data_IF_205685988300
#
_entry.id   IF_205685988300
#
_cell.length_a   1.000
_cell.length_b   1.000
_cell.length_c   1.000
_cell.angle_alpha   90.00
_cell.angle_beta   90.00
_cell.angle_gamma   90.00
#
_symmetry.space_group_name_H-M   'P 1'
#
loop_
_entity.id
_entity.type
_entity.pdbx_description
1 polymer ?
#
# COMPACT_ATOMS: atom_id res chain seq x y z
N UNK A 1 -16.24 -6.74 -16.04
CA UNK A 1 -17.12 -7.33 -16.20
C UNK A 1 -17.23 -8.61 -15.22
N UNK A 2 -18.13 -9.18 -14.65
CA UNK A 2 -17.90 -10.48 -14.04
C UNK A 2 -19.18 -11.31 -14.98
N UNK A 3 -18.43 -12.72 -14.76
CA UNK A 3 -19.43 -13.65 -15.21
C UNK A 3 -20.69 -14.02 -14.29
N UNK A 4 -22.09 -13.77 -15.26
CA UNK A 4 -22.94 -13.79 -13.90
C UNK A 4 -23.04 -15.68 -13.96
N UNK A 5 -23.30 -15.89 -12.27
CA UNK A 5 -23.39 -17.44 -11.91
C UNK A 5 -24.46 -18.41 -12.08
N UNK A 6 -25.56 -17.85 -13.49
CA UNK A 6 -26.90 -18.75 -14.31
C UNK A 6 -26.46 -19.09 -15.41
N UNK A 7 -25.75 -18.01 -16.17
CA UNK A 7 -25.65 -17.77 -17.46
C UNK A 7 -24.30 -17.88 -17.95
N UNK A 8 -23.23 -17.51 -17.63
CA UNK A 8 -21.72 -17.60 -17.91
C UNK A 8 -21.42 -16.44 -18.80
N UNK A 9 -22.26 -15.56 -18.86
CA UNK A 9 -22.29 -14.35 -19.63
C UNK A 9 -21.70 -13.19 -18.65
N UNK A 10 -20.21 -12.36 -19.38
CA UNK A 10 -19.87 -11.33 -18.82
C UNK A 10 -20.77 -10.30 -18.46
N UNK A 11 -20.96 -9.40 -17.37
CA UNK A 11 -21.95 -8.65 -17.05
C UNK A 11 -21.47 -7.21 -16.57
N UNK A 12 -21.40 -5.92 -16.65
CA UNK A 12 -21.38 -4.74 -15.91
C UNK A 12 -21.97 -5.26 -14.51
N UNK A 13 -21.12 -4.92 -13.55
CA UNK A 13 -22.07 -5.21 -12.16
C UNK A 13 -22.15 -4.34 -11.15
N UNK A 14 -20.90 -2.91 -12.24
CA UNK A 14 -21.12 -1.39 -11.80
C UNK A 14 -22.15 -0.94 -12.46
N UNK A 15 -22.47 0.44 -11.11
CA UNK A 15 -23.93 1.44 -11.88
C UNK A 15 -23.30 2.71 -11.43
N UNK A 16 -23.39 3.84 -12.45
CA UNK A 16 -23.33 4.85 -11.88
C UNK A 16 -24.48 5.29 -11.32
N UNK A 17 -24.33 6.24 -10.02
CA UNK A 17 -24.82 6.79 -8.58
C UNK A 17 -24.93 8.36 -8.72
N UNK A 18 -25.93 8.74 -8.46
CA UNK A 18 -25.51 9.84 -8.45
C UNK A 18 -25.24 10.51 -7.31
N UNK A 19 -24.55 11.48 -6.86
CA UNK A 19 -24.26 12.37 -5.35
C UNK A 19 -25.63 13.04 -5.09
N UNK A 20 -25.83 13.56 -6.05
CA UNK A 20 -27.30 14.88 -6.16
C UNK A 20 -28.07 13.95 -7.18
N UNK A 21 -29.18 13.44 -6.50
CA UNK A 21 -30.42 12.74 -7.40
C UNK A 21 -30.49 13.41 -8.76
N UNK A 22 -30.89 12.63 -10.19
CA UNK A 22 -30.84 13.40 -11.20
C UNK A 22 -31.88 14.31 -11.26
N UNK A 23 -33.27 14.31 -9.95
CA UNK A 23 -34.06 15.28 -10.63
C UNK A 23 -34.27 16.01 -8.81
N UNK A 24 -34.64 17.11 -9.19
CA UNK A 24 -35.24 18.33 -7.75
C UNK A 24 -36.37 17.42 -7.18
N UNK A 25 -37.65 16.53 -7.61
CA UNK A 25 -38.40 16.63 -7.40
C UNK A 25 -38.12 15.86 -5.74
N UNK A 26 -39.19 15.56 -4.89
CA UNK A 26 -38.97 15.34 -3.23
C UNK A 26 -38.69 14.18 -2.91
N UNK A 27 -39.04 13.06 -4.45
CA UNK A 27 -38.62 11.51 -4.04
C UNK A 27 -36.97 11.05 -4.59
N UNK A 28 -36.67 12.31 -4.78
CA UNK A 28 -34.94 11.89 -5.77
C UNK A 28 -33.86 12.25 -4.54
N UNK A 29 -32.96 10.96 -4.30
CA UNK A 29 -32.27 11.23 -3.36
C UNK A 29 -31.57 12.24 -2.83
N UNK A 30 -31.40 13.34 -2.44
CA UNK A 30 -30.97 14.53 -2.10
C UNK A 30 -30.90 15.65 -3.35
N UNK A 31 -32.15 15.32 -3.62
CA UNK A 31 -33.02 16.00 -4.79
C UNK A 31 -32.70 17.86 -4.81
N UNK A 32 -32.82 18.10 -3.60
CA UNK A 32 -33.11 19.40 -2.78
C UNK A 32 -31.77 20.07 -3.21
N UNK A 33 -30.86 19.41 -3.38
CA UNK A 33 -29.48 20.10 -3.35
C UNK A 33 -29.31 21.31 -4.87
N UNK A 34 -28.96 22.46 -4.52
CA UNK A 34 -28.80 23.58 -5.33
C UNK A 34 -28.15 23.48 -6.80
N UNK A 35 -27.25 22.01 -6.58
CA UNK A 35 -26.67 21.83 -7.96
C UNK A 35 -27.89 21.80 -9.28
N UNK A 36 -27.31 22.21 -10.23
CA UNK A 36 -28.21 22.87 -11.47
C UNK A 36 -28.43 21.33 -11.97
N UNK A 37 -29.57 21.41 -12.77
CA UNK A 37 -30.08 20.32 -13.41
C UNK A 37 -29.34 20.17 -15.00
N UNK A 38 -28.52 20.22 -15.54
CA UNK A 38 -27.33 20.38 -16.29
C UNK A 38 -26.44 19.64 -16.05
N UNK A 39 -26.25 19.98 -14.66
CA UNK A 39 -24.96 19.49 -13.73
C UNK A 39 -24.80 18.33 -13.23
N UNK A 40 -26.35 17.87 -13.07
CA UNK A 40 -26.28 16.66 -12.37
C UNK A 40 -25.90 15.12 -13.18
N UNK A 41 -25.33 15.44 -13.97
CA UNK A 41 -24.93 14.13 -15.24
C UNK A 41 -23.28 14.07 -14.92
N UNK A 42 -22.43 15.37 -14.67
CA UNK A 42 -21.29 15.58 -14.73
C UNK A 42 -20.66 14.81 -13.99
N UNK A 43 -19.49 14.29 -14.58
CA UNK A 43 -18.42 13.10 -13.68
C UNK A 43 -18.20 13.70 -12.03
N UNK A 44 -18.62 14.63 -12.22
CA UNK A 44 -18.08 15.20 -10.61
C UNK A 44 -19.50 14.43 -9.58
N UNK A 45 -20.52 14.97 -10.27
CA UNK A 45 -21.65 14.07 -9.60
C UNK A 45 -21.94 12.80 -9.52
N UNK A 46 -21.09 12.43 -10.23
CA UNK A 46 -21.24 10.60 -10.73
C UNK A 46 -20.16 9.87 -9.61
N UNK A 47 -20.77 8.42 -9.38
CA UNK A 47 -20.01 7.76 -8.57
C UNK A 47 -20.21 5.76 -9.28
N UNK A 48 -18.64 5.21 -9.49
CA UNK A 48 -18.97 3.97 -9.78
C UNK A 48 -19.32 3.16 -8.53
N UNK A 49 -20.66 2.81 -8.65
CA UNK A 49 -20.44 1.49 -7.20
C UNK A 49 -21.38 0.47 -7.66
N UNK A 50 -21.34 -0.90 -6.99
CA UNK A 50 -22.02 -2.12 -7.01
C UNK A 50 -23.25 -1.67 -6.96
N UNK A 51 -24.26 -2.48 -7.10
CA UNK A 51 -25.84 -2.75 -7.06
C UNK A 51 -26.36 -2.30 -5.38
N UNK A 52 -25.40 -3.52 -4.44
CA UNK A 52 -25.91 -3.58 -3.45
C UNK A 52 -25.86 -1.62 -2.57
N UNK A 53 -24.34 -1.24 -2.73
CA UNK A 53 -23.84 -0.65 -2.41
C UNK A 53 -24.81 0.62 -2.86
N UNK A 54 -25.16 0.70 -4.20
CA UNK A 54 -25.63 2.08 -5.05
C UNK A 54 -27.54 2.00 -4.12
N UNK A 55 -27.49 0.97 -3.97
CA UNK A 55 -29.12 0.29 -3.20
C UNK A 55 -28.97 0.97 -1.80
N UNK A 56 -28.05 0.59 -1.21
CA UNK A 56 -28.05 1.52 -0.14
C UNK A 56 -27.79 2.99 0.41
N UNK A 57 -27.08 3.68 -0.36
CA UNK A 57 -27.40 5.11 -0.44
C UNK A 57 -28.71 5.36 -1.20
N UNK A 58 -28.99 5.05 -1.86
CA UNK A 58 -30.60 5.65 -2.73
C UNK A 58 -31.71 5.56 -1.72
N UNK A 59 -31.58 4.39 -0.27
CA UNK A 59 -32.78 4.18 0.30
C UNK A 59 -32.86 5.58 1.52
N UNK A 60 -33.89 6.00 1.61
CA UNK A 60 -34.15 7.09 2.09
C UNK A 60 -34.39 7.48 3.23
N UNK A 61 -33.90 6.08 4.14
CA UNK A 61 -33.60 5.85 5.68
C UNK A 61 -32.33 6.48 5.48
N UNK A 62 -31.31 5.95 4.77
CA UNK A 62 -30.25 6.13 5.27
C UNK A 62 -29.21 7.82 4.48
N UNK A 63 -30.41 8.43 4.17
CA UNK A 63 -29.72 9.96 2.90
C UNK A 63 -29.44 10.94 4.20
N UNK A 64 -29.55 10.93 5.83
CA UNK A 64 -29.03 11.83 6.36
C UNK A 64 -27.47 11.41 7.16
N UNK A 65 -27.04 9.94 6.55
CA UNK A 65 -26.19 9.25 6.82
C UNK A 65 -25.06 9.45 5.51
N UNK A 66 -25.87 9.15 4.13
CA UNK A 66 -24.72 9.52 2.93
C UNK A 66 -25.46 10.88 2.46
N UNK A 67 -25.62 11.66 2.88
CA UNK A 67 -25.51 13.56 2.30
C UNK A 67 -24.48 13.66 1.65
N UNK A 68 -24.86 14.61 0.36
CA UNK A 68 -23.98 15.22 -0.51
C UNK A 68 -22.43 15.00 0.19
N UNK A 69 -22.22 15.71 1.16
CA UNK A 69 -20.50 16.17 1.29
C UNK A 69 -20.19 14.81 2.04
N UNK A 70 -20.93 13.40 2.40
CA UNK A 70 -20.03 12.45 3.06
C UNK A 70 -19.89 11.68 1.19
N UNK A 71 -20.67 11.34 0.37
CA UNK A 71 -21.12 11.07 -1.03
C UNK A 71 -19.60 11.58 -1.29
N UNK A 72 -19.41 13.15 -1.25
CA UNK A 72 -18.73 13.55 -1.85
C UNK A 72 -17.17 13.59 -1.59
N UNK A 73 -16.68 13.03 -0.45
CA UNK A 73 -15.65 12.84 0.66
C UNK A 73 -15.09 11.16 -0.01
N UNK A 74 -16.22 10.17 -0.17
CA UNK A 74 -16.06 9.07 -0.34
C UNK A 74 -15.45 9.17 -1.92
N UNK A 75 -15.96 9.50 -2.96
CA UNK A 75 -15.69 9.79 -4.21
C UNK A 75 -13.88 10.27 -4.28
N UNK A 76 -13.91 11.75 -3.59
CA UNK A 76 -12.39 12.15 -3.53
C UNK A 76 -11.64 11.25 -3.18
N UNK A 77 -11.63 11.02 -2.24
CA UNK A 77 -10.76 9.30 -1.66
C UNK A 77 -10.55 8.35 -2.50
N UNK A 78 -11.65 7.48 -2.76
CA UNK A 78 -10.99 6.71 -3.67
C UNK A 78 -10.94 6.90 -5.04
N UNK A 79 -10.85 7.68 -5.95
CA UNK A 79 -10.41 8.88 -6.92
C UNK A 79 -8.74 9.21 -6.44
N UNK A 80 -8.79 9.76 -5.84
CA UNK A 80 -6.97 9.92 -4.93
C UNK A 80 -6.08 8.96 -5.06
N UNK A 81 -6.99 8.18 -4.20
CA UNK A 81 -5.76 6.60 -4.41
C UNK A 81 -5.80 6.32 -5.87
N UNK A 82 -7.28 6.02 -6.28
CA UNK A 82 -6.56 5.38 -7.92
C UNK A 82 -5.84 6.05 -8.82
N UNK A 83 -5.58 7.69 -8.81
CA UNK A 83 -5.00 8.45 -9.19
C UNK A 83 -3.64 8.17 -9.01
N UNK A 84 -3.21 7.74 -7.56
CA UNK A 84 -2.34 7.78 -7.00
C UNK A 84 -1.49 5.86 -7.35
N UNK A 85 -2.28 5.10 -7.15
CA UNK A 85 -1.95 3.47 -8.05
C UNK A 85 -1.44 3.72 -9.12
N UNK A 86 -2.20 4.37 -10.13
CA UNK A 86 -2.60 4.28 -11.60
C UNK A 86 -0.98 5.30 -11.74
N UNK A 87 -0.69 6.40 -11.29
CA UNK A 87 0.54 6.99 -11.85
C UNK A 87 2.22 6.53 -11.14
N UNK A 88 1.95 5.24 -10.51
CA UNK A 88 3.31 4.46 -10.36
C UNK A 88 3.69 4.40 -12.01
N UNK A 89 4.91 4.80 -12.01
CA UNK A 89 5.85 3.97 -13.40
C UNK A 89 6.84 2.63 -12.90
N UNK A 90 7.41 2.10 -14.34
CA UNK A 90 8.04 1.69 -13.59
C UNK A 90 9.28 1.96 -12.93
N UNK A 91 10.11 2.59 -12.64
CA UNK A 91 10.65 3.36 -12.25
C UNK A 91 10.86 3.66 -10.60
N UNK A 92 9.36 3.86 -10.28
CA UNK A 92 9.02 4.04 -9.25
C UNK A 92 8.68 2.33 -8.15
N UNK A 93 9.27 1.28 -8.62
CA UNK A 93 9.63 0.53 -7.95
C UNK A 93 10.93 0.19 -6.93
N UNK A 94 10.70 -0.20 -5.89
CA UNK A 94 12.09 -0.81 -5.18
C UNK A 94 12.41 -2.00 -4.73
N UNK A 95 13.33 -2.29 -4.56
CA UNK A 95 13.42 -3.13 -3.54
C UNK A 95 13.48 -3.41 -2.83
N UNK A 96 13.09 -4.63 -1.73
CA UNK A 96 12.09 -3.80 -0.02
C UNK A 96 13.64 -5.10 0.86
N UNK A 97 14.32 -3.92 1.43
CA UNK A 97 15.17 -4.69 2.39
C UNK A 97 14.57 -4.70 3.90
N UNK A 98 14.50 -6.11 4.07
CA UNK A 98 13.72 -5.89 5.60
C UNK A 98 14.66 -6.42 6.89
N UNK A 99 15.20 -6.08 8.10
CA UNK A 99 15.79 -6.27 8.90
C UNK A 99 15.43 -6.40 10.39
N UNK A 100 14.74 -7.34 10.50
CA UNK A 100 13.89 -7.96 11.66
C UNK A 100 14.62 -8.58 12.99
N UNK A 101 14.97 -7.82 14.20
CA UNK A 101 15.32 -8.64 15.71
C UNK A 101 14.63 -8.31 16.82
N UNK A 102 14.67 -9.17 17.25
CA UNK A 102 14.04 -8.55 18.91
C UNK A 102 14.14 -7.36 19.53
N UNK A 103 13.33 -6.50 20.01
CA UNK A 103 13.37 -5.51 20.77
C UNK A 103 12.95 -5.23 22.12
N UNK A 104 13.75 -5.85 22.92
CA UNK A 104 13.29 -6.03 24.47
C UNK A 104 12.58 -7.08 24.62
N UNK A 105 13.08 -8.07 24.09
CA UNK A 105 12.49 -9.60 23.89
C UNK A 105 11.08 -9.54 23.18
N UNK A 106 10.58 -9.08 22.76
CA UNK A 106 9.93 -8.92 21.86
C UNK A 106 10.18 -8.81 20.35
N UNK A 107 9.86 -9.77 19.39
CA UNK A 107 10.13 -10.02 17.99
C UNK A 107 9.32 -9.29 17.15
N UNK A 108 9.74 -8.01 16.48
CA UNK A 108 9.34 -7.67 15.80
C UNK A 108 8.69 -7.82 14.16
N UNK A 109 7.75 -8.01 14.04
CA UNK A 109 7.51 -8.55 12.41
C UNK A 109 6.79 -7.24 11.85
N UNK A 110 7.24 -7.08 10.52
CA UNK A 110 7.11 -6.12 9.23
C UNK A 110 6.51 -6.71 8.25
N UNK A 111 5.36 -7.26 8.47
CA UNK A 111 4.06 -7.50 7.68
C UNK A 111 4.20 -6.91 6.08
N UNK A 112 4.52 -7.42 5.04
CA UNK A 112 4.59 -7.19 3.60
C UNK A 112 2.92 -6.28 3.27
N UNK A 113 1.90 -5.86 4.08
CA UNK A 113 1.05 -5.07 3.95
C UNK A 113 1.12 -4.16 4.58
N UNK A 114 1.76 -3.69 5.28
CA UNK A 114 2.08 -2.80 6.09
C UNK A 114 3.68 -2.00 5.25
N UNK A 115 4.18 -3.09 4.61
CA UNK A 115 5.26 -2.33 3.65
C UNK A 115 4.67 -1.72 2.40
N UNK A 116 3.92 -2.47 2.14
CA UNK A 116 3.48 -2.23 0.73
C UNK A 116 2.39 -1.01 1.03
N UNK A 117 1.67 -0.32 2.16
CA UNK A 117 0.99 0.64 2.29
C UNK A 117 2.19 1.35 2.54
N UNK A 118 3.20 1.69 3.41
CA UNK A 118 3.75 2.40 3.10
C UNK A 118 4.78 3.18 1.96
N UNK A 119 4.90 2.13 1.31
CA UNK A 119 5.74 2.40 0.24
C UNK A 119 4.65 3.42 -0.52
N UNK A 120 3.36 2.69 -1.23
CA UNK A 120 2.16 3.39 -1.73
C UNK A 120 2.00 5.06 -1.04
N UNK A 121 2.36 5.60 0.20
CA UNK A 121 2.32 6.63 0.85
C UNK A 121 3.64 7.36 0.20
N UNK A 122 4.88 6.61 -0.24
CA UNK A 122 5.57 7.44 -0.75
C UNK A 122 5.74 7.61 -2.37
N UNK A 123 4.81 6.80 -2.85
CA UNK A 123 4.52 6.78 -4.44
C UNK A 123 5.20 5.88 -4.94
N UNK A 124 5.68 4.66 -4.47
CA UNK A 124 6.72 3.38 -4.60
C UNK A 124 6.13 2.10 -4.11
N UNK A 125 5.91 1.30 -5.15
CA UNK A 125 5.58 0.00 -4.42
C UNK A 125 6.99 -1.20 -4.93
N UNK A 126 6.88 -2.23 -4.14
CA UNK A 126 7.89 -3.11 -4.17
C UNK A 126 8.03 -4.10 -5.88
N UNK A 127 9.20 -4.05 -6.19
CA UNK A 127 9.40 -5.27 -7.20
C UNK A 127 9.04 -6.45 -6.88
N UNK A 128 7.82 -6.81 -7.15
CA UNK A 128 7.53 -7.88 -7.32
C UNK A 128 8.20 -9.37 -8.25
N UNK A 129 9.13 -8.46 -9.08
CA UNK A 129 9.68 -9.74 -10.14
C UNK A 129 11.49 -9.86 -9.51
N UNK A 130 11.22 -9.16 -8.00
CA UNK A 130 12.82 -9.63 -7.62
C UNK A 130 12.12 -10.85 -6.50
N UNK A 131 12.66 -12.36 -7.12
CA UNK A 131 11.76 -13.41 -6.45
C UNK A 131 12.04 -13.63 -4.97
N UNK A 132 10.74 -13.62 -4.32
CA UNK A 132 10.83 -13.96 -2.91
C UNK A 132 10.42 -12.68 -2.23
N UNK A 133 9.09 -12.74 -1.25
CA UNK A 133 9.35 -11.31 -0.01
C UNK A 133 10.12 -11.47 0.86
N UNK A 134 11.19 -12.55 1.21
CA UNK A 134 12.00 -12.91 2.09
C UNK A 134 13.55 -13.32 1.82
N UNK A 135 13.55 -12.78 0.18
CA UNK A 135 14.66 -13.11 0.15
C UNK A 135 16.07 -11.89 0.29
N UNK A 136 15.04 -11.10 0.77
CA UNK A 136 15.81 -9.36 1.39
C UNK A 136 15.78 -9.46 2.87
N UNK A 137 15.48 -10.37 3.25
CA UNK A 137 14.98 -10.40 4.98
C UNK A 137 16.29 -10.97 5.68
N UNK A 138 16.48 -10.55 6.13
CA UNK A 138 17.59 -10.68 7.26
C UNK A 138 16.99 -10.64 8.99
N UNK A 139 16.57 -11.52 9.34
CA UNK A 139 16.05 -12.35 10.62
C UNK A 139 16.55 -12.94 11.71
N UNK A 140 16.86 -11.52 12.71
CA UNK A 140 17.92 -11.46 13.68
C UNK A 140 17.43 -12.63 15.16
N UNK A 141 15.94 -12.50 14.67
CA UNK A 141 14.83 -12.95 16.36
C UNK A 141 15.02 -14.08 17.02
N UNK A 142 16.16 -15.31 15.98
CA UNK A 142 16.51 -16.17 16.44
C UNK A 142 17.67 -16.11 16.66
N UNK A 143 18.60 -15.21 17.09
CA UNK A 143 20.02 -15.39 17.08
C UNK A 143 20.47 -16.36 18.43
N UNK A 144 21.48 -16.83 19.12
CA UNK A 144 21.66 -17.30 19.82
C UNK A 144 22.74 -16.00 20.74
N UNK A 145 22.57 -16.04 22.14
CA UNK A 145 23.43 -15.80 22.80
C UNK A 145 23.04 -13.72 22.95
N UNK A 146 21.60 -13.47 22.59
CA UNK A 146 21.07 -12.36 22.88
C UNK A 146 21.14 -11.67 24.22
N UNK A 147 20.69 -12.73 24.85
CA UNK A 147 20.30 -12.37 26.65
C UNK A 147 21.60 -12.50 27.58
N UNK A 148 22.61 -13.23 27.06
CA UNK A 148 24.21 -12.88 27.33
C UNK A 148 24.85 -12.09 27.20
N UNK A 149 24.34 -10.85 25.99
CA UNK A 149 25.59 -10.32 24.97
C UNK A 149 26.94 -10.84 24.74
N UNK A 150 26.59 -11.85 24.13
CA UNK A 150 27.71 -12.74 23.89
C UNK A 150 28.25 -12.32 22.36
N UNK A 151 29.87 -12.19 22.00
CA UNK A 151 30.33 -11.92 21.33
C UNK A 151 29.60 -12.43 19.66
N UNK A 152 29.10 -14.02 19.82
CA UNK A 152 28.41 -14.52 18.57
C UNK A 152 27.54 -13.83 18.11
N UNK A 153 26.52 -13.08 19.25
CA UNK A 153 25.29 -12.78 18.87
C UNK A 153 25.97 -11.47 17.67
N UNK A 154 26.30 -10.47 18.04
CA UNK A 154 27.26 -9.52 17.30
C UNK A 154 27.83 -10.13 16.01
N UNK A 155 28.69 -11.08 15.98
CA UNK A 155 29.52 -11.27 15.62
C UNK A 155 28.45 -12.08 14.16
N UNK A 156 27.76 -12.93 14.35
CA UNK A 156 26.77 -14.03 13.81
C UNK A 156 25.57 -12.86 12.95
N UNK A 157 24.86 -11.90 13.85
CA UNK A 157 24.38 -10.92 13.29
C UNK A 157 24.87 -10.04 12.14
N UNK A 158 26.10 -9.20 12.10
CA UNK A 158 26.47 -8.80 11.60
C UNK A 158 27.25 -9.70 10.24
N UNK A 159 27.57 -10.81 9.97
CA UNK A 159 27.59 -11.38 8.83
C UNK A 159 26.61 -12.28 8.44
N UNK A 160 25.19 -12.38 9.00
CA UNK A 160 23.88 -12.36 8.30
C UNK A 160 23.58 -10.75 7.41
N UNK A 161 23.94 -9.64 8.12
CA UNK A 161 23.37 -8.88 7.21
C UNK A 161 24.40 -8.42 6.18
N UNK A 162 25.74 -9.13 6.33
CA UNK A 162 26.89 -8.65 5.29
C UNK A 162 26.20 -9.46 4.07
N UNK A 163 26.03 -10.92 4.31
CA UNK A 163 25.79 -12.23 3.57
C UNK A 163 24.57 -11.71 2.62
N UNK A 164 23.13 -10.98 3.19
CA UNK A 164 22.40 -10.33 2.29
C UNK A 164 22.55 -8.73 1.54
N UNK A 165 23.10 -8.33 2.14
CA UNK A 165 23.89 -6.83 1.30
C UNK A 165 24.67 -6.96 0.28
N UNK A 166 25.37 -8.37 0.44
CA UNK A 166 26.66 -8.64 -0.94
C UNK A 166 25.30 -8.97 -2.01
N UNK A 167 24.72 -9.70 -1.95
CA UNK A 167 23.23 -10.73 -2.73
C UNK A 167 22.27 -9.09 -3.15
N UNK A 168 22.26 -8.33 -2.99
CA UNK A 168 21.59 -6.88 -3.02
C UNK A 168 22.70 -6.12 -3.59
N UNK A 169 23.83 -5.87 -3.36
CA UNK A 169 24.84 -5.42 -4.16
C UNK A 169 25.14 -5.91 -5.70
N UNK A 170 24.86 -7.17 -5.64
CA UNK A 170 24.56 -7.90 -7.33
C UNK A 170 24.02 -7.85 -7.87
N UNK A 171 22.73 -7.54 -7.17
CA UNK A 171 21.19 -7.16 -7.73
C UNK A 171 21.55 -5.61 -8.65
N UNK A 172 21.98 -4.57 -7.73
CA UNK A 172 22.38 -3.09 -7.82
C UNK A 172 23.32 -3.21 -9.34
N UNK A 173 24.18 -4.52 -9.04
CA UNK A 173 25.44 -4.09 -9.82
C UNK A 173 24.89 -4.24 -11.57
N UNK A 174 23.86 -5.32 -11.21
CA UNK A 174 23.30 -5.82 -12.63
C UNK A 174 22.11 -5.07 -13.16
N UNK A 175 22.37 -4.03 -12.49
CA UNK A 175 21.11 -2.29 -12.81
C UNK A 175 19.75 -3.25 -12.74
N UNK A 176 19.52 -4.13 -12.33
CA UNK A 176 17.99 -5.07 -11.59
C UNK A 176 17.30 -4.21 -10.35
N UNK A 177 18.26 -3.16 -10.06
CA UNK A 177 17.57 -2.71 -9.06
C UNK A 177 18.20 -0.67 -8.83
N UNK A 178 17.15 -0.16 -9.15
CA UNK A 178 17.89 0.85 -9.02
C UNK A 178 17.27 1.85 -7.79
N UNK A 179 15.95 1.08 -6.78
CA UNK A 179 15.72 1.45 -5.49
C UNK A 179 15.64 1.08 -4.50
N UNK A 180 15.67 0.90 -3.21
CA UNK A 180 16.11 0.10 -2.34
C UNK A 180 14.99 1.07 -0.89
N UNK A 181 14.69 0.13 -0.68
CA UNK A 181 13.84 0.87 0.60
C UNK A 181 13.74 -0.24 1.65
N UNK A 182 14.47 0.46 3.19
CA UNK A 182 14.99 -0.31 3.96
C UNK A 182 13.99 -0.44 5.01
N UNK A 183 13.49 -1.22 5.57
CA UNK A 183 12.66 -1.11 6.81
C UNK A 183 13.51 -2.44 8.15
N UNK A 184 14.00 -1.48 8.85
CA UNK A 184 14.94 -1.99 9.66
C UNK A 184 14.68 -1.96 11.29
N UNK A 185 14.17 -2.68 11.80
CA UNK A 185 14.11 -3.01 13.50
C UNK A 185 14.35 -3.95 14.11
N UNK A 186 15.88 -3.82 14.54
CA UNK A 186 16.63 -4.64 15.34
C UNK A 186 17.68 -3.43 16.08
N UNK A 187 18.34 -3.96 17.21
CA UNK A 187 19.30 -3.36 18.45
C UNK A 187 20.11 -2.73 17.60
N UNK A 188 20.52 -1.17 18.27
CA UNK A 188 21.45 -0.36 17.38
C UNK A 188 22.41 -1.00 16.87
N UNK A 189 23.14 -1.14 17.48
CA UNK A 189 24.55 -1.88 16.79
C UNK A 189 24.48 -2.63 15.46
N UNK A 190 22.98 -3.05 15.10
CA UNK A 190 23.01 -3.99 13.83
C UNK A 190 22.49 -2.57 13.06
N UNK A 191 21.62 -1.44 13.47
CA UNK A 191 21.32 -0.94 12.40
C UNK A 191 22.62 0.45 12.50
N UNK A 192 23.52 0.46 12.93
CA UNK A 192 24.85 1.42 12.53
C UNK A 192 25.66 0.07 11.69
N UNK A 193 25.96 -1.07 11.68
CA UNK A 193 26.08 -1.97 10.96
C UNK A 193 25.95 -1.93 9.56
N UNK A 194 24.14 -2.18 9.63
CA UNK A 194 23.79 -1.97 8.26
C UNK A 194 24.14 -0.39 7.42
N UNK A 195 24.02 0.82 8.39
CA UNK A 195 24.29 1.74 7.82
C UNK A 195 25.43 1.92 6.96
N UNK A 196 26.35 1.64 7.54
CA UNK A 196 27.70 1.31 7.22
C UNK A 196 28.15 0.60 5.75
N UNK A 197 27.63 -1.02 5.86
CA UNK A 197 27.79 -1.57 4.48
C UNK A 197 26.76 -0.80 3.72
N UNK A 198 25.47 -0.07 3.99
CA UNK A 198 24.92 0.39 2.61
C UNK A 198 25.63 1.21 1.93
N UNK A 199 25.92 2.08 2.90
CA UNK A 199 27.28 3.39 2.29
C UNK A 199 28.30 2.89 1.74
N UNK A 200 28.46 1.94 2.11
CA UNK A 200 30.13 1.00 1.03
C UNK A 200 29.34 0.80 -0.07
N UNK A 201 28.56 0.21 0.05
CA UNK A 201 27.87 -0.88 -1.81
C UNK A 201 27.02 0.04 -2.64
N UNK A 202 26.50 0.80 -2.07
CA UNK A 202 25.48 1.57 -2.56
C UNK A 202 25.48 3.20 -2.62
N UNK A 203 25.41 4.13 -4.19
CA UNK A 203 25.12 5.50 -4.08
C UNK A 203 23.63 5.62 -3.56
N UNK A 204 23.79 5.51 -2.21
CA UNK A 204 22.23 5.89 -1.18
C UNK A 204 22.63 7.04 -0.84
N UNK A 205 20.93 7.42 -1.39
CA UNK A 205 20.67 9.00 -1.03
C UNK A 205 19.11 8.82 -0.02
N UNK A 206 19.71 9.11 1.09
CA UNK A 206 18.55 9.52 2.11
C UNK A 206 17.87 10.36 2.34
#
# INVERSE_FOLDING_TARGET
MLDDQYTGVGVSVGQLAHIVGWSTSSGSPRGGDPLPADDRNSEDNLMLLCYDQHRVIDNASMWDRYDVDMLRRIKREHELRIRQLTALRDEDRTAVLRVVGAIRGAGVTVNPQTVAATLLSDSRYPDYSLIGIDELEVDLRQLPGEAETADVYWLAGVAMIKDRLRLLSARIASESVQHISVFAFARIPFLVALGAELDDATPVRI
#
